data_IF_600117882566
#
_entry.id   IF_600117882566
#
_cell.length_a   1.000
_cell.length_b   1.000
_cell.length_c   1.000
_cell.angle_alpha   90.00
_cell.angle_beta   90.00
_cell.angle_gamma   90.00
#
_symmetry.space_group_name_H-M   'P 1'
#
loop_
_entity.id
_entity.type
_entity.pdbx_description
1 polymer ?
#
# COMPACT_ATOMS: atom_id res chain seq x y z
N UNK A 1 24.35 -22.08 21.62
CA UNK A 1 24.03 -21.22 20.10
C UNK A 1 24.14 -19.73 20.94
N UNK A 2 25.36 -18.94 20.51
CA UNK A 2 25.67 -17.67 21.24
C UNK A 2 24.98 -16.63 20.14
N UNK A 3 24.61 -15.52 21.10
CA UNK A 3 24.10 -14.32 20.27
C UNK A 3 25.02 -13.79 19.41
N UNK A 4 25.99 -13.92 19.80
CA UNK A 4 27.72 -13.63 19.23
C UNK A 4 28.34 -14.15 17.55
N UNK A 5 27.22 -15.26 17.52
CA UNK A 5 27.89 -16.13 16.60
C UNK A 5 26.34 -15.70 15.38
N UNK A 6 25.52 -15.21 15.96
CA UNK A 6 24.20 -14.78 15.07
C UNK A 6 25.08 -13.47 14.45
N UNK A 7 25.15 -12.55 15.41
CA UNK A 7 25.53 -11.42 14.99
C UNK A 7 26.50 -10.87 13.98
N UNK A 8 27.87 -12.20 14.16
CA UNK A 8 28.84 -11.46 13.29
C UNK A 8 28.82 -11.95 11.86
N UNK A 9 27.36 -13.22 12.00
CA UNK A 9 26.85 -13.51 10.01
C UNK A 9 25.92 -12.35 9.68
N UNK A 10 25.55 -11.52 10.05
CA UNK A 10 24.83 -10.46 10.04
C UNK A 10 25.53 -9.37 9.65
N UNK A 11 26.73 -8.73 10.11
CA UNK A 11 27.74 -7.71 9.77
C UNK A 11 27.35 -7.58 8.13
N UNK A 12 27.59 -8.68 7.09
CA UNK A 12 27.25 -8.75 5.83
C UNK A 12 25.81 -8.20 5.10
N UNK A 13 24.77 -8.89 6.10
CA UNK A 13 23.59 -8.71 5.87
C UNK A 13 23.00 -7.02 5.95
N UNK A 14 23.77 -6.45 7.32
CA UNK A 14 23.37 -4.71 7.63
C UNK A 14 23.79 -4.02 6.68
N UNK A 15 25.14 -3.94 6.40
CA UNK A 15 25.52 -3.00 5.35
C UNK A 15 24.84 -3.22 4.28
N UNK A 16 24.19 -4.40 3.40
CA UNK A 16 23.51 -4.98 2.32
C UNK A 16 21.81 -4.42 2.62
N UNK A 17 21.64 -4.43 3.82
CA UNK A 17 20.18 -4.13 4.01
C UNK A 17 19.74 -2.93 4.34
N UNK A 18 20.87 -2.28 5.05
CA UNK A 18 20.91 -0.85 4.89
C UNK A 18 20.96 -0.10 2.98
N UNK A 19 21.16 -0.34 2.79
CA UNK A 19 21.45 -0.31 1.26
C UNK A 19 20.50 -0.84 0.37
N UNK A 20 19.73 -2.05 0.59
CA UNK A 20 18.87 -2.02 0.30
C UNK A 20 17.46 -1.08 0.18
N UNK A 21 17.37 -1.11 1.86
CA UNK A 21 16.23 0.00 2.59
C UNK A 21 16.20 1.07 1.64
N UNK A 22 17.48 2.00 2.04
CA UNK A 22 17.46 2.96 1.45
C UNK A 22 17.61 2.90 -0.38
N UNK A 23 17.74 1.92 -0.85
CA UNK A 23 17.27 2.01 -2.50
C UNK A 23 16.05 2.16 -2.59
N UNK A 24 15.51 1.26 -1.94
CA UNK A 24 13.76 0.53 -2.04
C UNK A 24 12.75 2.07 -1.78
N UNK A 25 13.40 2.63 -0.07
CA UNK A 25 12.93 3.55 0.30
C UNK A 25 13.20 4.98 -0.44
N UNK A 26 14.70 5.36 -1.22
CA UNK A 26 14.56 5.92 -1.48
C UNK A 26 14.27 6.06 -3.58
N UNK A 27 13.96 5.00 -3.90
CA UNK A 27 13.17 5.34 -5.37
C UNK A 27 14.19 4.43 -5.88
N UNK A 28 15.37 4.48 -6.17
CA UNK A 28 16.14 4.41 -6.93
C UNK A 28 16.02 3.02 -7.47
N UNK A 29 15.34 2.01 -6.68
CA UNK A 29 15.01 0.36 -7.67
C UNK A 29 13.69 0.32 -7.23
N UNK A 30 13.21 0.03 -8.44
CA UNK A 30 11.10 -0.63 -7.83
C UNK A 30 11.64 -2.14 -7.60
N UNK A 31 11.24 -2.30 -6.22
CA UNK A 31 11.01 -3.55 -5.43
C UNK A 31 9.44 -3.83 -5.51
N UNK A 32 9.42 -4.97 -6.01
CA UNK A 32 8.84 -6.08 -6.16
C UNK A 32 7.65 -6.32 -4.55
N UNK A 33 8.37 -5.94 -3.85
CA UNK A 33 7.73 -5.68 -2.33
C UNK A 33 6.74 -4.95 -1.89
N UNK A 34 6.78 -3.97 -2.67
CA UNK A 34 6.12 -2.91 -2.54
C UNK A 34 5.45 -2.15 -3.37
N UNK A 35 4.33 -1.91 -3.72
CA UNK A 35 3.60 -1.19 -5.18
C UNK A 35 3.17 0.23 -4.66
N UNK A 36 2.80 1.00 -5.76
CA UNK A 36 2.27 2.33 -5.69
C UNK A 36 3.32 3.41 -6.03
N UNK A 37 2.65 4.50 -6.27
CA UNK A 37 3.72 5.85 -6.32
C UNK A 37 4.39 6.21 -4.94
N UNK A 38 5.31 6.65 -4.86
CA UNK A 38 6.42 8.05 -3.65
C UNK A 38 5.58 8.31 -3.10
N UNK A 39 5.25 7.99 -1.67
CA UNK A 39 4.59 8.58 -0.57
C UNK A 39 3.28 7.66 -0.61
N UNK A 40 2.92 6.61 -1.19
CA UNK A 40 1.72 5.72 -1.33
C UNK A 40 2.16 4.71 -1.44
N UNK A 41 3.32 3.84 -1.04
CA UNK A 41 3.43 2.71 -1.24
C UNK A 41 2.90 1.80 -0.66
N UNK A 42 2.55 0.47 -0.43
CA UNK A 42 1.89 -0.18 0.02
C UNK A 42 2.26 -1.59 -0.20
N UNK A 43 2.22 -2.54 0.90
CA UNK A 43 2.81 -3.86 0.82
C UNK A 43 2.00 -4.68 -0.66
N UNK A 44 2.77 -5.33 -1.53
CA UNK A 44 2.25 -6.37 -2.31
C UNK A 44 1.29 -7.35 -2.58
N UNK A 45 0.58 -7.56 -3.27
CA UNK A 45 -0.74 -8.92 -2.79
C UNK A 45 -0.20 -9.95 -3.29
N UNK A 46 1.02 -9.97 -3.90
CA UNK A 46 1.32 -11.15 -4.64
C UNK A 46 1.60 -12.27 -3.97
N UNK A 47 0.98 -13.45 -4.37
CA UNK A 47 0.91 -14.30 -3.41
C UNK A 47 2.05 -15.08 -2.83
N UNK A 48 2.93 -14.70 -4.23
CA UNK A 48 4.40 -15.16 -3.56
C UNK A 48 4.72 -14.84 -2.75
N UNK A 49 4.90 -13.29 -2.48
CA UNK A 49 5.28 -12.58 -1.54
C UNK A 49 4.78 -12.90 0.11
N UNK A 50 3.51 -13.03 0.00
CA UNK A 50 2.31 -13.38 1.12
C UNK A 50 2.73 -14.89 1.57
N UNK A 51 3.02 -15.85 0.78
CA UNK A 51 3.46 -16.82 1.48
C UNK A 51 4.90 -17.54 1.73
N UNK A 52 5.85 -16.42 1.26
CA UNK A 52 7.41 -16.09 1.65
C UNK A 52 7.39 -15.04 3.24
N UNK A 53 8.86 -15.31 3.85
CA UNK A 53 9.28 -14.48 4.74
C UNK A 53 9.39 -12.99 4.48
N UNK A 54 9.28 -12.54 3.29
CA UNK A 54 9.62 -11.01 2.99
C UNK A 54 9.84 -10.58 3.75
N UNK A 55 8.58 -10.02 4.14
CA UNK A 55 7.71 -9.00 4.94
C UNK A 55 8.13 -9.29 6.28
N UNK A 56 8.45 -10.24 6.88
CA UNK A 56 8.95 -10.58 7.59
C UNK A 56 10.81 -9.91 8.52
N UNK A 57 10.63 -10.43 6.94
CA UNK A 57 12.35 -9.69 7.21
C UNK A 57 12.70 -8.10 6.49
N UNK A 58 11.69 -7.84 6.18
CA UNK A 58 11.29 -6.13 5.83
C UNK A 58 11.30 -5.13 6.79
N UNK A 59 9.86 -5.93 8.11
CA UNK A 59 9.85 -5.70 8.98
C UNK A 59 11.24 -5.93 10.46
N UNK A 60 12.14 -6.54 10.06
CA UNK A 60 12.85 -6.83 11.05
C UNK A 60 14.20 -5.43 10.78
N UNK A 61 14.72 -5.36 9.19
CA UNK A 61 15.42 -4.46 8.61
C UNK A 61 14.84 -3.03 9.10
N UNK A 62 13.57 -2.56 8.81
CA UNK A 62 12.76 -1.22 9.20
C UNK A 62 13.03 -1.28 11.15
N UNK A 63 13.06 -2.34 11.75
CA UNK A 63 13.24 -2.17 13.02
C UNK A 63 14.45 -1.84 13.56
N UNK A 64 15.53 -2.87 12.74
CA UNK A 64 17.14 -2.43 12.90
C UNK A 64 16.96 -0.63 12.92
N UNK A 65 16.57 -0.39 11.73
CA UNK A 65 17.44 0.99 11.23
C UNK A 65 16.89 1.61 12.16
N UNK A 66 15.36 1.90 12.48
CA UNK A 66 14.83 2.79 13.51
C UNK A 66 15.67 2.91 14.63
N UNK A 67 16.33 1.44 15.35
CA UNK A 67 16.99 1.10 16.59
C UNK A 67 18.26 1.49 16.71
N UNK A 68 18.79 2.02 15.05
CA UNK A 68 19.89 2.56 15.05
C UNK A 68 20.20 3.71 14.55
N UNK A 69 19.11 4.63 14.19
CA UNK A 69 18.76 6.08 13.79
C UNK A 69 18.48 6.08 12.26
N UNK A 70 18.75 4.88 11.67
CA UNK A 70 18.21 5.38 10.07
C UNK A 70 16.75 5.37 9.41
N UNK A 71 16.90 5.61 8.01
CA UNK A 71 15.31 5.88 7.46
C UNK A 71 14.45 4.48 8.04
N UNK A 72 13.35 5.13 8.14
CA UNK A 72 12.50 3.78 8.46
C UNK A 72 11.36 3.56 7.66
N UNK A 73 10.38 4.04 6.97
CA UNK A 73 9.47 4.25 6.06
C UNK A 73 8.86 5.50 5.19
N UNK A 74 10.24 5.74 5.05
CA UNK A 74 9.83 7.21 3.77
C UNK A 74 9.55 6.43 2.54
N UNK A 75 8.36 7.35 1.99
CA UNK A 75 7.63 6.66 1.02
C UNK A 75 6.31 5.62 1.24
N UNK A 76 6.14 5.32 2.06
CA UNK A 76 5.24 4.35 2.57
C UNK A 76 4.29 5.27 2.23
N UNK A 77 3.12 4.70 2.21
CA UNK A 77 1.40 4.87 2.30
C UNK A 77 1.10 5.57 4.13
N UNK A 78 0.66 7.09 3.92
CA UNK A 78 0.23 7.09 5.45
C UNK A 78 -0.77 6.64 6.31
N UNK A 79 -1.39 5.58 5.11
CA UNK A 79 -2.63 4.85 5.42
C UNK A 79 -1.99 3.65 6.38
N UNK A 80 -0.95 3.09 5.95
CA UNK A 80 -0.25 1.38 5.97
C UNK A 80 0.73 2.28 7.70
N UNK A 81 1.21 3.43 7.74
CA UNK A 81 2.01 4.03 8.78
C UNK A 81 0.72 4.03 10.01
N UNK A 82 -0.29 4.75 9.73
CA UNK A 82 -1.40 4.42 11.08
C UNK A 82 -1.66 3.15 11.59
N UNK A 83 -1.74 2.03 10.64
CA UNK A 83 -1.90 0.71 10.99
C UNK A 83 -0.72 0.24 11.90
N UNK A 84 0.55 0.58 11.53
CA UNK A 84 1.37 -0.32 11.82
C UNK A 84 2.33 0.16 13.40
N UNK A 85 1.72 1.55 13.40
CA UNK A 85 1.78 2.24 14.29
C UNK A 85 0.54 2.71 15.95
N UNK A 86 -0.22 1.44 15.64
CA UNK A 86 -1.19 1.15 16.58
C UNK A 86 -2.76 1.43 16.22
N UNK A 87 -2.82 2.10 14.93
CA UNK A 87 -4.20 2.70 14.31
C UNK A 87 -4.41 1.12 13.94
N UNK A 88 -6.14 1.50 13.59
CA UNK A 88 -6.38 0.17 12.86
C UNK A 88 -6.81 0.04 11.34
N UNK A 89 -7.27 -0.71 10.77
CA UNK A 89 -7.22 -0.41 9.04
C UNK A 89 -8.65 0.45 8.51
N UNK A 90 -9.31 0.44 9.47
CA UNK A 90 -10.84 1.21 9.74
C UNK A 90 -10.97 2.19 9.71
N UNK A 91 -9.94 3.30 10.81
CA UNK A 91 -9.90 4.67 11.03
C UNK A 91 -8.28 4.90 10.53
N UNK A 92 -7.61 4.51 9.33
CA UNK A 92 -7.12 5.09 8.48
C UNK A 92 -7.61 5.70 7.26
N UNK A 93 -6.69 6.93 6.84
CA UNK A 93 -7.22 7.51 6.15
C UNK A 93 -6.95 7.38 4.70
N UNK A 94 -7.46 6.43 3.70
CA UNK A 94 -7.45 5.84 2.45
C UNK A 94 -7.44 7.13 1.13
N UNK A 95 -6.19 7.56 0.58
CA UNK A 95 -6.37 8.01 -0.52
C UNK A 95 -6.39 7.02 -2.31
N UNK A 96 -7.09 7.69 -2.91
CA UNK A 96 -6.38 6.78 -4.19
C UNK A 96 -5.73 6.80 -4.69
N UNK A 97 -4.66 7.16 -4.24
CA UNK A 97 -2.62 6.91 -4.52
C UNK A 97 -2.51 5.88 -4.08
N UNK A 98 -3.10 6.00 -3.01
CA UNK A 98 -2.69 4.43 -1.83
C UNK A 98 -2.99 2.61 -2.90
N UNK A 99 -3.86 3.47 -3.67
CA UNK A 99 -4.38 1.77 -4.40
C UNK A 99 -3.68 1.88 -5.57
N UNK A 100 -2.75 0.64 -6.00
CA UNK A 100 -1.98 0.26 -6.71
C UNK A 100 -2.47 -0.33 -7.92
N UNK A 101 -3.35 -0.58 -7.91
CA UNK A 101 -4.52 -1.17 -9.39
C UNK A 101 -4.65 0.09 -10.72
N UNK A 102 -4.55 0.33 -11.08
CA UNK A 102 -4.57 1.76 -12.22
C UNK A 102 -6.41 1.42 -12.63
N UNK A 103 -6.55 0.53 -12.93
CA UNK A 103 -7.88 0.24 -13.22
C UNK A 103 -8.66 0.49 -12.49
N UNK A 104 -8.47 -0.13 -11.17
CA UNK A 104 -9.81 0.31 -10.24
C UNK A 104 -9.58 1.54 -9.95
N UNK A 105 -8.37 2.38 -9.30
CA UNK A 105 -7.96 3.83 -9.35
C UNK A 105 -9.14 4.57 -10.39
N UNK A 106 -8.46 4.69 -11.45
CA UNK A 106 -9.64 5.71 -12.69
C UNK A 106 -10.77 5.15 -12.53
N UNK A 107 -11.36 4.22 -12.51
CA UNK A 107 -13.01 3.70 -12.09
C UNK A 107 -13.40 4.62 -10.95
N UNK A 108 -12.55 4.40 -10.23
CA UNK A 108 -13.18 5.09 -8.55
C UNK A 108 -12.87 6.85 -8.68
N UNK A 109 -11.85 7.04 -9.44
CA UNK A 109 -11.52 8.33 -9.68
C UNK A 109 -12.82 8.93 -10.50
N UNK A 110 -13.47 8.31 -11.59
CA UNK A 110 -15.02 8.45 -12.27
C UNK A 110 -15.98 9.37 -11.21
N UNK A 111 -15.83 8.62 -9.98
CA UNK A 111 -17.06 9.08 -9.24
C UNK A 111 -16.30 9.98 -8.08
N UNK A 112 -15.57 11.03 -8.37
CA UNK A 112 -15.41 12.08 -7.87
C UNK A 112 -15.72 13.47 -8.96
N UNK A 113 -16.47 14.13 -7.73
CA UNK A 113 -16.67 15.42 -8.00
C UNK A 113 -18.15 14.93 -8.92
N UNK A 114 -18.60 16.34 -10.08
CA UNK A 114 -20.38 16.10 -10.63
C UNK A 114 -19.79 16.45 -11.84
N UNK A 115 -18.84 15.80 -12.28
CA UNK A 115 -19.01 16.03 -13.95
C UNK A 115 -20.25 14.73 -14.66
N UNK A 116 -20.44 15.14 -15.12
CA UNK A 116 -21.75 14.17 -16.16
C UNK A 116 -21.13 13.32 -16.59
N UNK A 117 -21.35 11.66 -16.35
CA UNK A 117 -20.88 10.57 -17.01
C UNK A 117 -21.67 9.58 -17.80
N UNK A 118 -20.53 9.37 -18.88
CA UNK A 118 -21.05 9.02 -20.33
C UNK A 118 -21.54 7.28 -19.66
N UNK A 119 -22.74 7.14 -20.71
CA UNK A 119 -22.95 5.43 -20.47
C UNK A 119 -22.12 4.57 -20.44
N UNK A 120 -21.26 4.95 -21.17
CA UNK A 120 -19.95 3.50 -21.23
C UNK A 120 -19.22 3.55 -19.94
N UNK A 121 -19.19 4.81 -19.35
CA UNK A 121 -18.33 4.87 -18.00
C UNK A 121 -19.14 4.51 -16.55
N UNK A 122 -20.64 5.25 -16.75
CA UNK A 122 -21.87 4.16 -16.08
C UNK A 122 -21.34 2.47 -15.78
N UNK A 123 -21.74 2.00 -17.05
CA UNK A 123 -21.65 0.52 -17.08
C UNK A 123 -20.00 0.18 -16.17
N UNK A 124 -18.90 0.88 -16.57
CA UNK A 124 -17.96 -0.07 -15.44
C UNK A 124 -17.80 -0.14 -14.24
N UNK A 125 -18.63 1.41 -14.12
CA UNK A 125 -18.98 2.14 -12.47
C UNK A 125 -19.70 0.90 -11.62
N UNK A 126 -20.88 0.25 -12.54
CA UNK A 126 -21.68 -0.51 -12.49
C UNK A 126 -21.72 -2.03 -12.49
N UNK A 127 -20.29 -2.41 -13.11
CA UNK A 127 -19.98 -3.95 -13.07
C UNK A 127 -18.56 -3.73 -12.02
N UNK A 128 -17.98 -2.93 -11.69
CA UNK A 128 -17.17 -2.51 -10.58
C UNK A 128 -18.16 -3.04 -8.94
N UNK A 129 -19.16 -1.94 -8.79
CA UNK A 129 -19.87 -1.51 -7.88
C UNK A 129 -20.76 -3.77 -7.46
N UNK A 130 -20.87 -4.32 -8.70
CA UNK A 130 -21.76 -5.80 -8.50
C UNK A 130 -20.23 -6.55 -8.03
N UNK A 131 -19.16 -6.27 -8.18
CA UNK A 131 -18.14 -6.89 -7.87
C UNK A 131 -17.91 -6.92 -6.45
N UNK A 132 -18.47 -6.37 -5.75
CA UNK A 132 -18.33 -6.21 -4.12
C UNK A 132 -19.93 -5.94 -3.91
N UNK A 133 -20.55 -6.14 -4.34
CA UNK A 133 -22.19 -6.69 -4.09
C UNK A 133 -22.64 -5.04 -3.44
N UNK A 134 -22.28 -3.67 -3.70
CA UNK A 134 -22.34 -2.64 -3.30
C UNK A 134 -23.95 -2.41 -4.64
N UNK A 135 -24.67 -1.66 -4.16
CA UNK A 135 -25.80 -0.72 -5.17
C UNK A 135 -25.31 0.09 -6.45
N UNK A 136 -25.62 -0.04 -7.37
CA UNK A 136 -25.13 0.72 -8.75
C UNK A 136 -25.14 1.90 -8.59
N UNK A 137 -25.07 2.90 -9.47
CA UNK A 137 -24.94 4.41 -9.45
C UNK A 137 -26.36 5.20 -9.74
N UNK A 138 -26.57 5.89 -8.77
CA UNK A 138 -27.83 6.69 -8.96
C UNK A 138 -27.34 8.37 -8.64
N UNK A 139 -28.50 8.97 -8.73
CA UNK A 139 -28.15 10.82 -8.57
C UNK A 139 -27.76 11.20 -7.49
N UNK A 140 -28.30 10.31 -6.44
CA UNK A 140 -28.11 10.32 -4.92
C UNK A 140 -27.04 10.00 -3.75
N UNK A 141 -26.16 8.86 -4.75
CA UNK A 141 -25.35 7.90 -4.02
C UNK A 141 -23.80 7.98 -4.84
N UNK A 142 -23.94 8.82 -5.27
CA UNK A 142 -22.27 8.63 -6.48
C UNK A 142 -21.54 9.16 -5.24
N UNK A 143 -21.40 10.18 -4.19
CA UNK A 143 -20.34 9.96 -3.34
C UNK A 143 -20.54 9.38 -2.29
N UNK A 144 -21.46 8.31 -1.58
CA UNK A 144 -21.58 7.47 -0.76
C UNK A 144 -20.73 6.61 -1.57
N UNK A 145 -20.99 6.02 -2.92
CA UNK A 145 -20.25 4.59 -3.36
C UNK A 145 -18.69 5.17 -3.74
N UNK A 146 -18.03 6.43 -4.10
CA UNK A 146 -16.96 6.58 -4.00
C UNK A 146 -15.86 6.65 -2.72
N UNK A 147 -16.81 7.09 -1.69
CA UNK A 147 -16.04 6.84 -0.39
C UNK A 147 -16.54 5.32 0.20
N UNK A 148 -17.12 4.74 -0.12
CA UNK A 148 -17.35 3.18 0.15
C UNK A 148 -16.42 2.64 -0.59
N UNK A 149 -16.25 2.38 -1.77
CA UNK A 149 -15.14 1.72 -2.76
C UNK A 149 -14.05 2.30 -2.48
N UNK A 150 -13.56 3.68 -1.83
CA UNK A 150 -12.06 3.58 -1.19
C UNK A 150 -11.74 2.95 -0.05
N UNK A 151 -12.97 2.91 0.98
CA UNK A 151 -12.89 2.68 2.56
C UNK A 151 -12.41 0.68 2.27
N UNK A 152 -12.97 0.08 0.71
CA UNK A 152 -12.46 -1.08 0.68
C UNK A 152 -11.33 -1.71 0.20
N UNK A 153 -10.59 -0.58 -0.71
CA UNK A 153 -9.18 -0.56 -0.40
C UNK A 153 -8.04 -0.95 0.29
#
# INVERSE_FOLDING_TARGET
>A
MDIREILEDQEHLTLSGHVLLNAHLKGTQKSHDFEGEPDHLVPSTSQFLLESDIFLMAGRMIGHSFLHGGPCLSGISPAIIHVLFGGTPETATIQLEDCPDLDLRSTIQLLEGNTELSEQEKGIILDLALSWDLPGLNQNNRRWLFERLLNIL
#
